data_IF_484544011455
#
_entry.id   IF_484544011455
#
_cell.length_a   1.000
_cell.length_b   1.000
_cell.length_c   1.000
_cell.angle_alpha   90.00
_cell.angle_beta   90.00
_cell.angle_gamma   90.00
#
_symmetry.space_group_name_H-M   'P 1'
#
loop_
_entity.id
_entity.type
_entity.pdbx_description
1 polymer ?
#
# COMPACT_ATOMS: atom_id res chain seq x y z
N UNK A 1 20.70 5.31 -2.87
CA UNK A 1 21.29 6.41 -1.55
C UNK A 1 21.23 7.75 -2.21
N UNK A 2 21.35 8.33 -3.25
CA UNK A 2 20.76 9.83 -3.60
C UNK A 2 19.80 10.37 -3.93
N UNK A 3 18.35 9.37 -4.45
CA UNK A 3 17.27 9.33 -4.41
C UNK A 3 16.63 9.33 -3.43
N UNK A 4 16.97 8.31 -2.61
CA UNK A 4 16.18 8.06 -0.68
C UNK A 4 16.55 9.02 -0.04
N UNK A 5 17.68 10.00 -0.05
CA UNK A 5 17.81 10.93 0.83
C UNK A 5 17.18 12.45 -0.06
N UNK A 6 17.07 12.39 -1.19
CA UNK A 6 16.08 13.51 -1.46
C UNK A 6 14.52 13.33 -0.87
N UNK A 7 14.03 11.79 -1.00
CA UNK A 7 12.76 11.87 -1.15
C UNK A 7 12.77 11.89 0.26
N UNK A 8 13.39 11.75 1.53
CA UNK A 8 13.64 11.81 3.07
C UNK A 8 13.76 13.13 3.20
N UNK A 9 14.13 14.52 2.70
CA UNK A 9 14.35 15.66 2.83
C UNK A 9 13.29 16.24 2.66
N UNK A 10 12.23 15.91 1.14
CA UNK A 10 11.23 16.42 0.85
C UNK A 10 10.22 15.74 1.79
N UNK A 11 9.97 14.73 2.46
CA UNK A 11 8.66 13.88 3.39
C UNK A 11 9.27 15.19 5.13
N UNK A 12 10.79 15.37 5.15
CA UNK A 12 10.78 15.96 6.60
C UNK A 12 10.32 17.88 6.07
N UNK A 13 10.55 18.07 5.49
CA UNK A 13 10.28 19.05 4.93
C UNK A 13 8.02 19.88 5.19
N UNK A 14 7.75 19.00 4.66
CA UNK A 14 6.59 18.77 4.79
C UNK A 14 5.63 18.14 6.16
N UNK A 15 6.36 17.33 6.94
CA UNK A 15 6.07 16.87 7.95
C UNK A 15 6.38 17.94 9.23
N UNK A 16 7.11 18.45 8.96
CA UNK A 16 8.02 19.78 9.71
C UNK A 16 7.18 20.88 9.47
N UNK A 17 6.54 21.51 8.07
CA UNK A 17 5.63 22.34 7.62
C UNK A 17 4.12 22.01 8.52
N UNK A 18 3.70 20.88 9.22
CA UNK A 18 2.83 20.52 9.45
C UNK A 18 2.28 20.76 10.48
N UNK A 19 4.20 19.82 11.85
CA UNK A 19 4.16 20.34 12.80
C UNK A 19 4.21 21.75 13.11
N UNK A 20 4.57 22.95 12.40
CA UNK A 20 5.15 24.71 12.42
C UNK A 20 3.22 24.94 12.58
N UNK A 21 2.35 24.65 11.56
CA UNK A 21 0.89 24.90 11.74
C UNK A 21 0.22 24.56 12.80
N UNK A 22 0.28 23.18 13.15
CA UNK A 22 -0.43 23.04 14.69
C UNK A 22 -0.39 23.82 16.08
N UNK A 23 1.41 23.68 15.95
CA UNK A 23 2.13 24.73 17.13
C UNK A 23 1.66 25.92 17.11
N UNK A 24 1.74 26.65 15.88
CA UNK A 24 1.03 27.98 15.59
C UNK A 24 -0.48 28.60 15.56
N UNK A 25 -0.66 27.19 15.34
CA UNK A 25 -2.41 27.21 15.66
C UNK A 25 -3.40 26.58 17.19
N UNK A 26 -1.82 26.58 18.32
CA UNK A 26 -2.08 26.00 19.48
C UNK A 26 -3.04 24.37 19.58
N UNK A 27 -2.72 24.04 18.39
CA UNK A 27 -3.38 22.56 18.56
C UNK A 27 -2.48 21.46 19.38
N UNK A 28 -3.20 20.80 20.53
CA UNK A 28 -2.50 20.19 21.35
C UNK A 28 -2.70 18.62 20.58
N UNK A 29 -1.19 17.63 20.55
CA UNK A 29 -0.84 16.34 19.40
C UNK A 29 -0.80 15.96 20.82
N UNK A 30 -1.57 14.58 20.89
CA UNK A 30 -1.40 13.39 21.11
C UNK A 30 -1.30 12.03 20.55
N UNK A 31 -0.38 11.39 20.80
CA UNK A 31 0.31 10.43 20.23
C UNK A 31 -0.26 8.96 20.49
N UNK A 32 -0.76 7.96 20.30
CA UNK A 32 -1.09 6.87 20.28
C UNK A 32 -2.23 6.11 20.02
N UNK A 33 -2.49 5.09 20.51
CA UNK A 33 -3.97 4.23 20.03
C UNK A 33 -5.21 4.77 20.63
N UNK A 34 -6.06 4.97 19.57
CA UNK A 34 -7.15 5.96 20.27
C UNK A 34 -8.23 5.07 20.23
N UNK A 35 -9.31 5.14 21.21
CA UNK A 35 -10.16 4.25 21.15
C UNK A 35 -11.48 5.12 22.43
N UNK A 36 -12.81 5.44 21.29
CA UNK A 36 -14.04 5.67 22.56
C UNK A 36 -14.36 5.18 23.49
N UNK A 37 -13.92 5.48 24.09
CA UNK A 37 -15.13 5.23 25.44
C UNK A 37 -16.37 5.38 26.02
N UNK A 38 -16.86 6.67 25.41
CA UNK A 38 -18.08 7.21 26.32
C UNK A 38 -18.24 7.88 24.32
N UNK A 39 -19.74 8.35 24.68
CA UNK A 39 -19.92 9.28 23.08
C UNK A 39 -18.95 10.46 23.01
N UNK A 40 -18.76 11.54 23.90
CA UNK A 40 -17.65 12.53 23.97
C UNK A 40 -16.26 12.18 24.83
N UNK A 41 -15.53 10.92 25.00
CA UNK A 41 -14.46 11.02 25.42
C UNK A 41 -13.36 9.57 24.53
N UNK A 42 -12.63 10.12 24.37
CA UNK A 42 -11.39 8.89 23.94
C UNK A 42 -10.38 8.98 24.51
N UNK A 43 -10.67 7.91 24.88
CA UNK A 43 -8.61 7.46 25.84
C UNK A 43 -7.95 6.81 24.66
N UNK A 44 -6.77 7.25 24.80
CA UNK A 44 -5.35 7.43 23.90
C UNK A 44 -4.34 6.62 24.79
N UNK A 45 -4.06 5.40 24.43
CA UNK A 45 -2.86 4.52 24.39
C UNK A 45 -1.78 5.05 23.67
N UNK A 46 -0.44 5.97 24.62
CA UNK A 46 0.74 5.89 24.15
C UNK A 46 1.77 5.24 25.21
N UNK A 47 3.03 5.63 24.35
CA UNK A 47 4.57 5.21 24.88
C UNK A 47 4.49 6.01 26.48
N UNK A 48 4.12 6.55 27.18
CA UNK A 48 4.08 7.32 28.37
C UNK A 48 2.54 6.85 29.14
N UNK A 49 1.65 5.95 28.67
CA UNK A 49 0.88 5.51 29.16
C UNK A 49 -0.68 6.38 28.44
N UNK A 50 -1.62 6.43 29.47
CA UNK A 50 -2.86 6.09 28.60
C UNK A 50 -3.61 8.00 28.94
N UNK A 51 -3.68 8.68 27.76
CA UNK A 51 -4.72 10.17 27.90
C UNK A 51 -6.09 10.40 27.62
N UNK A 52 -6.69 10.50 28.53
CA UNK A 52 -8.19 11.04 28.25
C UNK A 52 -8.85 12.58 27.72
N UNK A 53 -9.62 12.16 26.52
CA UNK A 53 -9.65 13.38 25.82
C UNK A 53 -11.33 13.31 26.33
N UNK A 54 -11.79 14.77 26.80
CA UNK A 54 -12.99 15.09 26.30
C UNK A 54 -13.17 15.94 25.49
N UNK A 55 -14.16 16.06 24.58
CA UNK A 55 -14.43 16.95 23.38
C UNK A 55 -15.97 17.06 23.37
N UNK A 56 -16.22 17.78 22.54
CA UNK A 56 -17.61 18.33 21.90
C UNK A 56 -18.01 17.65 20.79
N UNK A 57 -16.93 17.50 19.54
CA UNK A 57 -17.33 17.35 18.35
C UNK A 57 -15.64 16.16 18.04
N UNK A 58 -15.77 15.30 17.08
CA UNK A 58 -14.88 14.39 16.44
C UNK A 58 -15.21 14.04 15.15
N UNK A 59 -13.55 14.79 14.81
CA UNK A 59 -13.53 14.10 13.00
C UNK A 59 -12.89 12.62 13.45
N UNK A 60 -13.07 11.81 12.79
CA UNK A 60 -12.76 10.49 12.46
C UNK A 60 -11.68 10.60 11.16
N UNK A 61 -10.66 10.41 11.45
CA UNK A 61 -9.78 10.63 10.07
C UNK A 61 -9.07 8.95 10.28
N UNK A 62 -9.20 8.45 10.35
CA UNK A 62 -8.31 6.98 11.07
C UNK A 62 -7.31 5.93 10.08
N UNK A 63 -7.92 6.48 8.53
CA UNK A 63 -7.24 5.91 7.54
C UNK A 63 -7.53 4.63 7.35
N UNK A 64 -6.70 3.70 6.65
CA UNK A 64 -6.45 2.27 6.35
C UNK A 64 -5.15 1.48 6.18
N UNK A 65 -5.71 0.32 6.16
CA UNK A 65 -4.00 -0.42 6.31
C UNK A 65 -4.09 -1.76 5.30
N UNK A 66 -2.97 -2.52 4.50
CA UNK A 66 -3.30 -2.76 3.41
C UNK A 66 -4.18 -4.39 3.54
N UNK A 67 -4.52 -4.64 2.70
CA UNK A 67 -5.11 -6.39 2.99
C UNK A 67 -4.18 -7.08 2.74
N UNK A 68 -4.27 -8.13 3.94
CA UNK A 68 -2.90 -8.87 3.94
C UNK A 68 -3.86 -10.46 3.58
N UNK A 69 -3.56 -11.31 2.64
CA UNK A 69 -4.20 -12.72 2.41
C UNK A 69 -3.21 -13.96 2.97
N UNK A 70 -4.35 -14.81 3.73
CA UNK A 70 -3.39 -15.97 4.74
C UNK A 70 -2.15 -16.30 3.96
N UNK A 71 -2.83 -16.82 2.62
CA UNK A 71 -1.65 -17.94 2.02
C UNK A 71 -0.23 -16.97 1.36
N UNK A 72 -0.04 -15.59 2.04
CA UNK A 72 0.92 -15.30 1.41
C UNK A 72 2.00 -14.71 2.74
N UNK A 73 3.33 -15.11 2.16
CA UNK A 73 4.10 -15.06 3.19
C UNK A 73 4.45 -13.70 3.52
N UNK A 74 3.75 -12.72 4.26
CA UNK A 74 3.86 -11.52 4.81
C UNK A 74 5.32 -11.30 5.57
N UNK A 75 6.06 -12.25 6.58
CA UNK A 75 7.23 -11.76 6.97
C UNK A 75 8.31 -12.14 6.03
N UNK A 76 8.00 -12.50 4.73
CA UNK A 76 9.28 -12.44 3.84
C UNK A 76 9.85 -10.95 3.65
N UNK A 77 10.67 -10.23 3.49
CA UNK A 77 11.70 -8.99 3.37
C UNK A 77 11.29 -8.82 1.79
N UNK A 78 11.05 -9.82 1.02
CA UNK A 78 10.93 -10.19 -0.42
C UNK A 78 9.14 -9.39 -1.14
N UNK A 79 8.57 -9.77 -0.01
CA UNK A 79 6.78 -9.59 -0.48
C UNK A 79 6.73 -8.18 0.66
N UNK A 80 6.22 -7.12 -0.14
CA UNK A 80 5.95 -5.77 0.46
C UNK A 80 4.39 -5.55 0.18
N UNK A 81 4.17 -4.94 1.32
CA UNK A 81 2.59 -3.67 1.12
C UNK A 81 3.40 -2.20 0.41
N UNK A 82 2.13 -1.61 0.33
CA UNK A 82 2.36 -0.29 -0.15
C UNK A 82 3.48 0.66 0.35
N UNK A 83 3.91 0.54 2.07
CA UNK A 83 4.87 1.43 3.09
C UNK A 83 6.02 0.71 2.84
N UNK A 84 6.21 -0.43 2.26
CA UNK A 84 7.32 -1.10 1.81
C UNK A 84 8.05 -0.77 0.72
N UNK A 85 7.55 -0.70 0.03
CA UNK A 85 7.44 -0.08 -1.90
C UNK A 85 7.82 1.25 -1.44
N UNK A 86 7.29 2.12 -1.15
CA UNK A 86 8.00 3.44 -0.40
C UNK A 86 9.24 3.87 0.45
N UNK A 87 9.72 2.68 0.74
CA UNK A 87 10.62 2.78 1.38
C UNK A 87 11.81 2.99 0.32
N UNK A 88 11.60 2.21 -0.91
CA UNK A 88 13.22 2.37 -1.82
C UNK A 88 14.07 1.51 -1.42
N UNK A 89 13.91 0.74 -0.21
CA UNK A 89 15.33 -0.36 0.00
C UNK A 89 16.28 -0.79 -1.11
N UNK A 90 15.53 -1.47 -1.87
CA UNK A 90 16.11 -2.21 -3.14
C UNK A 90 15.11 -1.74 -4.31
N UNK A 91 15.93 -2.63 -5.59
CA UNK A 91 15.15 -2.57 -6.99
C UNK A 91 15.48 -3.84 -7.41
N UNK A 92 14.13 -4.21 -7.14
CA UNK A 92 13.95 -5.85 -7.52
C UNK A 92 14.49 -5.84 -9.38
N UNK A 93 15.40 -6.88 -9.55
CA UNK A 93 15.14 -7.03 -11.04
C UNK A 93 13.94 -7.09 -12.13
N UNK A 94 12.97 -7.99 -11.17
CA UNK A 94 11.83 -8.62 -11.57
C UNK A 94 10.99 -8.46 -10.56
N UNK A 95 10.17 -7.61 -10.72
CA UNK A 95 8.89 -6.99 -9.46
C UNK A 95 7.55 -7.24 -10.39
N UNK A 96 6.70 -8.29 -9.36
CA UNK A 96 5.37 -8.56 -9.13
C UNK A 96 4.63 -7.51 -9.00
N UNK A 97 3.96 -7.14 -9.38
CA UNK A 97 2.26 -6.02 -8.82
C UNK A 97 1.55 -7.29 -8.66
N UNK A 98 1.00 -7.23 -7.33
CA UNK A 98 -0.69 -8.05 -7.32
C UNK A 98 -1.86 -6.81 -7.04
N UNK A 99 -2.58 -6.98 -8.17
CA UNK A 99 -3.55 -5.69 -8.06
C UNK A 99 -3.14 -4.48 -8.91
N UNK A 100 -3.88 -4.31 -10.51
CA UNK A 100 -3.82 -3.57 -11.17
C UNK A 100 -4.43 -2.19 -10.89
N UNK A 101 -4.75 -1.86 -9.20
CA UNK A 101 -5.66 -0.79 -8.79
C UNK A 101 -3.84 0.57 -9.19
N UNK A 102 -4.56 1.63 -8.61
CA UNK A 102 -3.61 2.38 -8.64
C UNK A 102 -2.63 2.54 -7.94
N UNK A 103 -2.59 2.19 -6.61
CA UNK A 103 -1.16 2.11 -5.84
C UNK A 103 -0.76 1.57 -6.79
N UNK A 104 -0.95 -0.10 -7.50
CA UNK A 104 0.23 -0.63 -7.58
C UNK A 104 0.94 -0.31 -9.19
N UNK A 105 -0.27 0.21 -9.48
CA UNK A 105 0.35 1.58 -11.08
C UNK A 105 1.29 2.02 -10.83
N UNK A 106 0.93 2.81 -9.62
CA UNK A 106 1.78 3.64 -9.56
C UNK A 106 3.71 3.47 -8.88
N UNK A 107 3.40 2.65 -8.13
CA UNK A 107 4.52 2.07 -7.49
C UNK A 107 5.42 1.09 -9.14
N UNK A 108 4.72 0.53 -9.95
CA UNK A 108 5.54 -0.29 -10.78
C UNK A 108 5.56 0.91 -11.87
N UNK A 109 5.26 2.00 -11.58
CA UNK A 109 5.74 3.22 -12.83
C UNK A 109 6.97 3.76 -12.30
N UNK A 110 7.26 3.99 -10.47
CA UNK A 110 8.06 4.59 -9.65
C UNK A 110 9.58 2.95 -10.75
N UNK A 111 9.10 2.04 -9.87
CA UNK A 111 10.49 0.62 -10.24
C UNK A 111 10.09 0.44 -11.24
N UNK A 112 9.78 0.87 -12.53
CA UNK A 112 10.18 0.61 -14.04
C UNK A 112 11.08 1.16 -14.35
N UNK A 113 11.07 2.56 -13.72
CA UNK A 113 11.67 3.98 -14.20
C UNK A 113 13.02 3.91 -13.16
N UNK A 114 13.19 3.20 -12.42
CA UNK A 114 14.43 2.77 -11.88
C UNK A 114 15.15 1.29 -12.43
N UNK A 115 14.49 0.99 -12.96
CA UNK A 115 14.72 -0.36 -14.01
C UNK A 115 14.75 -1.81 -13.77
N UNK A 116 13.76 -1.92 -13.25
CA UNK A 116 13.29 -3.15 -12.88
C UNK A 116 11.63 -3.23 -14.02
N UNK A 117 11.94 -4.83 -14.16
CA UNK A 117 10.77 -5.70 -15.36
C UNK A 117 9.79 -5.71 -14.43
N UNK A 118 8.35 -5.29 -14.73
CA UNK A 118 7.15 -5.26 -14.01
C UNK A 118 5.86 -5.93 -14.84
N UNK A 119 5.59 -6.99 -14.08
CA UNK A 119 4.41 -7.93 -14.36
C UNK A 119 3.32 -7.39 -13.19
N UNK A 120 2.42 -7.39 -13.91
CA UNK A 120 0.98 -6.99 -13.04
C UNK A 120 -0.10 -7.73 -13.15
N UNK A 121 -0.40 -8.55 -12.10
CA UNK A 121 -1.71 -9.69 -11.97
C UNK A 121 -3.07 -8.78 -11.74
N UNK A 122 -4.39 -9.04 -12.47
CA UNK A 122 -5.44 -8.22 -12.05
C UNK A 122 -6.20 -9.45 -12.43
N UNK A 123 -7.11 -9.46 -11.50
CA UNK A 123 -8.72 -10.09 -11.49
C UNK A 123 -9.32 -9.89 -12.46
N UNK A 124 -9.67 -8.27 -12.57
CA UNK A 124 -10.72 -8.07 -13.46
C UNK A 124 -10.31 -7.86 -14.80
N UNK A 125 -11.18 -7.98 -15.59
CA UNK A 125 -10.76 -7.23 -17.44
C UNK A 125 -10.33 -5.61 -18.01
N UNK A 126 -9.79 -5.29 -16.90
CA UNK A 126 -9.53 -3.80 -16.85
C UNK A 126 -8.60 -3.67 -15.74
N UNK A 127 -7.31 -2.50 -15.45
CA UNK A 127 -6.79 -2.27 -14.91
C UNK A 127 -7.53 -0.98 -14.55
N UNK A 128 -7.94 -0.68 -13.20
CA UNK A 128 -8.10 0.63 -12.12
C UNK A 128 -9.70 0.41 -12.35
N UNK A 129 -10.55 -0.76 -12.06
CA UNK A 129 -11.50 -1.33 -12.34
C UNK A 129 -12.73 -0.01 -11.60
N UNK A 130 -12.21 1.10 -10.82
CA UNK A 130 -13.57 2.12 -10.81
C UNK A 130 -13.37 2.93 -11.16
N UNK A 131 -12.63 2.88 -12.87
CA UNK A 131 -12.58 4.10 -13.46
C UNK A 131 -13.25 3.51 -15.05
N UNK A 132 -13.72 4.85 -15.62
CA UNK A 132 -14.43 4.60 -16.64
C UNK A 132 -13.94 3.97 -17.89
N UNK A 133 -14.04 3.11 -18.37
CA UNK A 133 -13.42 2.46 -19.67
C UNK A 133 -12.84 3.28 -20.51
N UNK A 134 -13.53 3.80 -20.94
CA UNK A 134 -12.61 4.62 -22.34
C UNK A 134 -11.24 5.54 -21.71
N UNK A 135 -11.11 5.97 -20.73
CA UNK A 135 -10.38 6.70 -20.07
C UNK A 135 -8.92 5.17 -19.73
N UNK A 136 -9.49 4.29 -19.13
CA UNK A 136 -8.88 3.29 -18.93
C UNK A 136 -7.97 2.95 -20.12
N UNK A 137 -8.65 2.65 -20.88
CA UNK A 137 -8.19 1.86 -22.60
C UNK A 137 -7.02 2.88 -23.20
N UNK A 138 -7.04 4.17 -23.23
CA UNK A 138 -5.82 4.98 -23.22
C UNK A 138 -4.87 4.78 -22.86
N UNK A 139 -4.76 4.60 -21.41
CA UNK A 139 -3.98 4.77 -20.01
C UNK A 139 -3.47 3.03 -20.63
N UNK A 140 -3.97 2.15 -20.42
CA UNK A 140 -3.52 0.87 -20.39
C UNK A 140 -3.03 0.30 -22.00
N UNK A 141 -3.47 0.88 -23.04
CA UNK A 141 -2.41 0.77 -24.32
C UNK A 141 -1.30 1.80 -23.84
N UNK A 142 -0.77 3.01 -23.37
CA UNK A 142 0.17 3.09 -22.85
C UNK A 142 1.14 2.34 -21.65
N UNK A 143 0.33 1.93 -20.58
CA UNK A 143 1.42 1.12 -19.71
C UNK A 143 1.44 -0.45 -20.17
N UNK A 144 0.58 -0.88 -21.10
CA UNK A 144 1.12 -2.24 -21.71
C UNK A 144 2.37 -2.12 -22.55
N UNK A 145 3.11 -1.79 -23.23
CA UNK A 145 4.37 -1.18 -23.34
C UNK A 145 5.09 -1.07 -22.41
N UNK A 146 5.16 -1.14 -20.92
CA UNK A 146 6.36 -1.21 -20.12
C UNK A 146 6.08 -2.62 -19.03
N UNK A 147 4.91 -2.54 -18.87
CA UNK A 147 4.45 -3.52 -17.81
C UNK A 147 4.03 -4.59 -18.52
N UNK A 148 3.83 -5.86 -18.35
CA UNK A 148 3.85 -7.09 -18.91
C UNK A 148 2.09 -7.45 -17.67
N UNK A 149 0.43 -6.74 -18.76
CA UNK A 149 -0.46 -6.83 -18.16
C UNK A 149 -1.17 -8.75 -18.21
N UNK A 150 -1.34 -8.98 -16.92
CA UNK A 150 -1.65 -9.94 -16.70
C UNK A 150 -3.45 -9.72 -16.01
N UNK A 151 -4.81 -9.39 -17.18
CA UNK A 151 -5.90 -9.38 -16.64
C UNK A 151 -6.37 -10.43 -16.66
N UNK A 152 -7.46 -10.76 -15.90
CA UNK A 152 -8.46 -12.00 -15.93
C UNK A 152 -7.57 -13.00 -15.09
N UNK A 153 -6.43 -12.66 -14.07
CA UNK A 153 -5.85 -13.44 -13.95
C UNK A 153 -5.76 -13.25 -11.95
N UNK A 154 -5.69 -14.41 -11.43
CA UNK A 154 -5.57 -14.37 -9.85
C UNK A 154 -4.06 -15.02 -9.65
N UNK A 155 -3.34 -14.51 -8.65
CA UNK A 155 -2.86 -15.36 -7.99
C UNK A 155 -3.29 -16.34 -6.85
N UNK A 156 -3.09 -17.80 -6.64
CA UNK A 156 -3.51 -18.92 -6.31
C UNK A 156 -2.26 -19.21 -4.98
N UNK A 157 -1.11 -18.66 -4.86
CA UNK A 157 0.04 -19.53 -4.08
C UNK A 157 1.14 -18.30 -4.51
N UNK A 158 1.81 -18.22 -2.91
CA UNK A 158 3.34 -17.29 -3.28
C UNK A 158 3.73 -17.96 -2.38
N UNK A 159 5.03 -18.28 -2.80
CA UNK A 159 6.22 -19.08 -1.91
C UNK A 159 7.48 -18.94 -1.94
N UNK A 160 8.04 -18.16 -0.72
CA UNK A 160 9.33 -18.09 -0.66
C UNK A 160 10.16 -19.19 -0.90
N UNK A 161 11.23 -19.01 -1.36
CA UNK A 161 12.53 -19.81 -1.37
C UNK A 161 13.98 -18.94 -1.16
N UNK A 162 15.07 -19.55 -1.19
CA UNK A 162 16.15 -18.97 -1.06
C UNK A 162 16.01 -17.79 -1.98
N UNK A 163 16.03 -18.51 -3.39
CA UNK A 163 17.07 -18.00 -4.86
C UNK A 163 15.47 -16.85 -5.30
N UNK A 164 14.28 -16.69 -4.64
CA UNK A 164 13.14 -15.65 -4.92
C UNK A 164 11.78 -16.20 -4.44
N UNK A 165 10.93 -15.56 -4.71
CA UNK A 165 9.34 -15.90 -4.55
C UNK A 165 9.13 -16.33 -5.75
N UNK A 166 8.21 -17.33 -5.46
CA UNK A 166 7.46 -18.42 -6.58
C UNK A 166 6.19 -17.87 -6.24
N UNK A 167 5.57 -17.39 -7.55
CA UNK A 167 4.29 -17.26 -7.59
C UNK A 167 3.13 -18.41 -8.67
N UNK A 168 2.10 -18.61 -8.39
CA UNK A 168 1.45 -19.63 -8.91
C UNK A 168 0.15 -18.70 -9.25
N UNK A 169 -0.82 -18.61 -10.68
CA UNK A 169 -1.49 -18.26 -11.09
C UNK A 169 -2.77 -19.02 -11.72
N UNK A 170 -3.85 -18.66 -11.65
CA UNK A 170 -4.81 -19.13 -12.55
C UNK A 170 -5.39 -17.98 -13.21
N UNK A 171 -6.11 -18.58 -14.41
CA UNK A 171 -7.01 -17.52 -15.07
C UNK A 171 -6.53 -17.24 -16.92
N UNK A 172 -7.02 -16.10 -17.20
CA UNK A 172 -7.09 -15.97 -19.07
C UNK A 172 -5.49 -15.94 -18.90
N UNK A 173 -4.87 -15.26 -18.53
CA UNK A 173 -3.40 -14.84 -18.32
C UNK A 173 -2.11 -15.43 -18.26
N UNK A 174 -2.35 -16.60 -17.28
CA UNK A 174 -1.87 -17.27 -16.65
C UNK A 174 -0.53 -18.09 -17.18
N UNK A 175 0.50 -18.34 -16.21
CA UNK A 175 1.75 -18.97 -17.05
C UNK A 175 1.22 -19.95 -16.44
N UNK A 176 1.58 -21.09 -17.40
CA UNK A 176 1.05 -22.75 -17.06
C UNK A 176 2.25 -23.04 -15.68
N UNK A 177 3.50 -22.80 -15.26
CA UNK A 177 4.29 -22.97 -14.13
C UNK A 177 4.52 -21.79 -13.11
N UNK A 178 4.64 -21.79 -12.03
CA UNK A 178 4.60 -20.65 -11.05
C UNK A 178 6.16 -20.01 -11.35
N UNK A 179 6.12 -18.55 -11.43
CA UNK A 179 7.00 -17.58 -11.34
C UNK A 179 7.65 -17.31 -10.78
N UNK A 180 8.73 -17.09 -11.09
CA UNK A 180 9.95 -16.50 -10.18
C UNK A 180 10.04 -15.09 -10.24
N UNK A 181 9.65 -14.73 -9.00
CA UNK A 181 9.92 -12.73 -8.74
C UNK A 181 11.76 -12.76 -7.39
N UNK A 182 12.17 -11.71 -7.61
CA UNK A 182 13.11 -10.77 -6.59
C UNK A 182 12.17 -10.30 -5.80
N UNK A 183 11.06 -9.95 -5.88
CA UNK A 183 9.94 -9.53 -4.92
C UNK A 183 8.69 -9.59 -5.27
N UNK A 184 7.46 -9.35 -4.43
CA UNK A 184 5.96 -9.01 -4.88
C UNK A 184 5.52 -8.19 -3.90
N UNK A 185 5.01 -6.72 -4.79
CA UNK A 185 4.12 -5.84 -3.73
C UNK A 185 2.72 -6.65 -4.29
N UNK A 186 2.02 -6.30 -2.81
CA UNK A 186 0.98 -6.90 -2.59
C UNK A 186 -0.09 -5.28 -2.88
N UNK A 187 -0.67 -5.04 -3.88
CA UNK A 187 -1.60 -3.91 -3.61
C UNK A 187 -2.73 -3.83 -3.88
N UNK A 188 -3.31 -5.10 -3.28
CA UNK A 188 -4.64 -5.82 -4.08
C UNK A 188 -5.97 -4.78 -3.36
N UNK A 189 -6.24 -3.43 -1.99
CA UNK A 189 -6.89 -3.08 -1.67
C UNK A 189 -6.11 -2.56 -0.26
N UNK A 190 -7.45 -1.72 0.65
CA UNK A 190 -7.00 -1.39 1.66
C UNK A 190 -8.53 -1.74 2.78
N UNK A 191 -8.76 -1.77 4.31
CA UNK A 191 -9.42 -2.21 4.70
C UNK A 191 -9.45 -0.73 5.69
N UNK A 192 -10.70 -0.03 6.05
CA UNK A 192 -10.89 1.20 6.32
C UNK A 192 -10.21 0.67 8.19
N UNK A 193 -10.08 1.75 9.02
CA UNK A 193 -9.53 0.99 10.30
C UNK A 193 -10.28 2.08 11.46
N UNK A 194 -11.50 2.34 10.79
CA UNK A 194 -12.55 3.27 11.95
C UNK A 194 -12.93 1.87 12.39
N UNK A 195 -12.91 0.77 12.19
CA UNK A 195 -13.82 0.00 13.30
C UNK A 195 -12.46 -0.55 14.42
N UNK A 196 -11.25 -0.04 14.60
CA UNK A 196 -10.26 -0.70 15.65
C UNK A 196 -10.51 0.75 16.43
N UNK A 197 -11.62 1.76 16.41
CA UNK A 197 -11.90 3.19 17.45
C UNK A 197 -13.40 2.78 18.39
N UNK A 198 -13.48 2.00 18.27
CA UNK A 198 -14.51 1.35 19.16
C UNK A 198 -15.79 2.56 18.99
N UNK A 199 -15.96 2.93 17.69
CA UNK A 199 -17.16 4.16 18.04
C UNK A 199 -18.29 4.19 17.73
N UNK A 200 -18.49 2.88 17.96
CA UNK A 200 -20.53 2.49 18.30
C UNK A 200 -20.58 2.29 19.76
N UNK A 201 -20.02 3.32 20.83
CA UNK A 201 -20.12 3.09 22.04
C UNK A 201 -20.56 4.43 22.69
#
# INVERSE_FOLDING_TARGET
>A
LFRSTWKEKVITQLTGGLAGMAKGRKVKVVNGLGKFTGANTLEVEGENGKTVINFDNAIIAAGSRPIELPFIPHEDPRVWDSTDALELKTVPKRLLVMGGGIIGLEMGTVYHALGSEIDVVEMFDQVIPAADKDIVKVFTKRISKKFNLMLETKVTAVEAKEDGIYVSMEGKKAPSEPQRYDAVLVAIGRVPNGKNLDAGK
#
